data_IF_030683471176
#
_entry.id   IF_030683471176
#
_cell.length_a   1.000
_cell.length_b   1.000
_cell.length_c   1.000
_cell.angle_alpha   90.00
_cell.angle_beta   90.00
_cell.angle_gamma   90.00
#
_symmetry.space_group_name_H-M   'P 1'
#
loop_
_entity.id
_entity.type
_entity.pdbx_description
1 polymer ?
#
# COMPACT_ATOMS: atom_id res chain seq x y z
N UNK A 1 -16.83 2.11 -14.05
CA UNK A 1 -17.54 2.20 -13.02
C UNK A 1 -16.97 1.23 -12.07
N UNK A 2 -16.56 1.67 -10.71
CA UNK A 2 -16.29 0.52 -9.86
C UNK A 2 -17.20 -0.27 -9.38
N UNK A 3 -17.77 -1.36 -9.62
CA UNK A 3 -19.07 -2.15 -8.97
C UNK A 3 -19.31 -1.77 -8.05
N UNK A 4 -20.58 -1.85 -7.98
CA UNK A 4 -21.08 -1.58 -6.35
C UNK A 4 -20.49 -2.68 -5.04
N UNK A 5 -20.15 -4.30 -6.06
CA UNK A 5 -19.58 -4.98 -5.29
C UNK A 5 -18.23 -4.40 -4.60
N UNK A 6 -17.47 -3.68 -5.15
CA UNK A 6 -15.74 -3.14 -4.97
C UNK A 6 -16.27 -1.81 -3.67
N UNK A 7 -17.62 -1.32 -3.95
CA UNK A 7 -18.27 -0.48 -3.00
C UNK A 7 -17.92 -0.97 -1.61
N UNK A 8 -19.18 -2.18 -1.39
CA UNK A 8 -19.68 -2.75 -0.57
C UNK A 8 -18.10 -3.68 0.39
N UNK A 9 -17.62 -4.31 -0.23
CA UNK A 9 -16.45 -4.39 0.08
C UNK A 9 -15.73 -3.62 0.69
N UNK A 10 -15.70 -2.04 -0.13
CA UNK A 10 -14.74 -1.17 0.39
C UNK A 10 -15.13 -0.77 2.25
N UNK A 11 -16.94 -0.22 1.59
CA UNK A 11 -17.56 -0.02 3.38
C UNK A 11 -16.85 -1.18 4.51
N UNK A 12 -17.41 -2.52 3.98
CA UNK A 12 -17.04 -3.67 4.89
C UNK A 12 -15.78 -4.02 5.63
N UNK A 13 -14.71 -3.69 4.37
CA UNK A 13 -13.33 -3.78 5.25
C UNK A 13 -12.42 -2.46 5.52
N UNK A 14 -13.34 -1.15 6.24
CA UNK A 14 -13.00 -0.62 6.89
C UNK A 14 -12.77 -0.94 8.28
N UNK A 15 -14.13 -2.06 8.58
CA UNK A 15 -14.40 -2.76 9.75
C UNK A 15 -13.58 -4.00 9.55
N UNK A 16 -13.05 -4.35 8.89
CA UNK A 16 -12.37 -5.64 8.72
C UNK A 16 -11.23 -5.18 9.89
N UNK A 17 -11.34 -6.23 11.38
CA UNK A 17 -10.34 -6.53 12.44
C UNK A 17 -8.75 -6.77 11.96
N UNK A 18 -9.34 -8.11 11.05
CA UNK A 18 -7.60 -8.34 10.20
C UNK A 18 -6.90 -7.40 9.61
N UNK A 19 -7.52 -6.97 8.73
CA UNK A 19 -6.93 -5.76 7.78
C UNK A 19 -5.90 -4.71 8.76
N UNK A 20 -6.88 -4.06 9.85
CA UNK A 20 -6.49 -3.57 10.74
C UNK A 20 -5.20 -3.34 11.44
N UNK A 21 -5.09 -5.13 11.79
CA UNK A 21 -4.32 -5.49 12.24
C UNK A 21 -2.87 -5.54 12.00
N UNK A 22 -2.98 -6.22 10.41
CA UNK A 22 -1.77 -5.78 9.32
C UNK A 22 -1.33 -4.68 9.05
N UNK A 23 -2.06 -3.81 9.08
CA UNK A 23 -2.02 -2.57 8.75
C UNK A 23 -1.19 -1.45 9.71
N UNK A 24 -1.74 -1.88 11.07
CA UNK A 24 -1.17 -1.39 12.20
C UNK A 24 0.34 -2.22 12.82
N UNK A 25 0.50 -3.55 12.02
CA UNK A 25 1.88 -4.18 12.58
C UNK A 25 2.56 -3.67 11.24
N UNK A 26 2.27 -3.13 10.16
CA UNK A 26 3.00 -2.53 8.99
C UNK A 26 4.00 -1.56 10.00
N UNK A 27 2.92 -0.55 10.50
CA UNK A 27 2.79 0.88 11.08
C UNK A 27 4.15 0.93 12.35
N UNK A 28 4.74 -0.35 12.92
CA UNK A 28 5.54 -0.41 14.09
C UNK A 28 6.93 -1.15 13.61
N UNK A 29 6.58 -1.75 12.00
CA UNK A 29 7.87 -1.60 11.57
C UNK A 29 8.76 -0.83 11.50
N UNK A 30 10.16 -1.15 11.85
CA UNK A 30 11.19 -0.02 11.90
C UNK A 30 12.06 -0.11 10.66
N UNK A 31 11.90 0.11 9.54
CA UNK A 31 12.81 -0.18 8.25
C UNK A 31 13.23 0.98 8.43
N UNK A 32 14.87 0.85 8.39
CA UNK A 32 15.49 1.67 8.08
C UNK A 32 15.73 2.47 6.90
N UNK A 33 15.27 3.59 7.26
CA UNK A 33 14.96 4.91 5.79
C UNK A 33 16.25 4.77 4.80
N UNK A 34 16.30 3.94 4.27
CA UNK A 34 17.45 3.81 2.91
C UNK A 34 16.31 4.71 1.67
N UNK A 35 17.11 6.16 1.52
CA UNK A 35 16.96 6.64 0.20
C UNK A 35 16.55 5.97 -1.15
N UNK A 36 15.16 5.98 -1.30
CA UNK A 36 15.22 5.64 -2.67
C UNK A 36 15.63 6.70 -3.59
N UNK A 37 16.66 6.06 -3.94
CA UNK A 37 17.70 6.97 -5.26
C UNK A 37 17.39 7.07 -5.99
N UNK A 38 16.06 7.78 -6.23
CA UNK A 38 15.63 8.41 -7.79
C UNK A 38 14.88 9.50 -7.57
N UNK A 39 14.62 10.38 -8.59
CA UNK A 39 15.20 11.83 -8.15
C UNK A 39 13.49 12.44 -7.80
N UNK A 40 11.97 11.62 -7.56
CA UNK A 40 10.72 12.02 -7.78
C UNK A 40 10.24 11.06 -6.83
N UNK A 41 8.79 11.55 -5.93
CA UNK A 41 8.30 11.43 -4.80
C UNK A 41 8.53 10.09 -4.21
N UNK A 42 9.09 10.33 -2.83
CA UNK A 42 9.24 9.10 -1.62
C UNK A 42 7.65 8.28 -1.27
N UNK A 43 7.55 7.74 -2.30
CA UNK A 43 6.46 6.63 -1.51
C UNK A 43 7.32 5.43 -0.97
N UNK A 44 7.03 5.34 0.45
CA UNK A 44 7.43 5.02 1.45
C UNK A 44 7.29 3.70 0.96
N UNK A 45 8.30 2.95 1.79
CA UNK A 45 8.33 0.98 1.97
C UNK A 45 6.91 1.06 2.72
N UNK A 46 6.61 1.71 3.63
CA UNK A 46 5.10 1.14 4.70
C UNK A 46 4.08 1.66 3.60
N UNK A 47 4.13 2.77 3.00
CA UNK A 47 3.14 2.52 2.04
C UNK A 47 2.71 1.80 1.33
N UNK A 48 4.34 1.83 0.38
CA UNK A 48 3.89 0.30 -0.64
C UNK A 48 3.41 -1.26 0.24
N UNK A 49 3.50 -1.22 0.92
CA UNK A 49 3.18 -2.55 1.95
C UNK A 49 1.81 -2.30 2.37
N UNK A 50 1.55 -1.37 2.90
CA UNK A 50 -0.36 -0.85 3.14
C UNK A 50 -0.87 -1.43 1.81
N UNK A 51 -0.14 -0.76 0.43
CA UNK A 51 -1.08 -0.64 -0.60
C UNK A 51 -1.06 -1.98 -1.18
N UNK A 52 -0.38 -3.24 -0.50
CA UNK A 52 -0.13 -4.34 -1.33
C UNK A 52 -1.04 -5.23 -0.50
N UNK A 53 -1.15 -5.34 0.76
CA UNK A 53 -2.33 -5.12 1.71
C UNK A 53 -3.63 -5.19 1.39
N UNK A 54 -4.25 -3.53 1.05
CA UNK A 54 -5.18 -3.54 0.64
C UNK A 54 -5.94 -4.13 -1.18
N UNK A 55 -5.01 -4.35 -1.72
CA UNK A 55 -4.60 -5.02 -2.88
C UNK A 55 -5.27 -6.17 -2.79
N UNK A 56 -4.06 -7.01 -1.77
CA UNK A 56 -4.86 -8.34 -1.43
C UNK A 56 -6.09 -8.37 -1.05
N UNK A 57 -6.17 -7.66 0.29
CA UNK A 57 -7.75 -8.22 1.19
C UNK A 57 -8.90 -7.36 -0.13
N UNK A 58 -8.90 -6.33 -1.24
CA UNK A 58 -9.72 -6.11 -1.73
C UNK A 58 -10.02 -7.02 -2.99
N UNK A 59 -9.16 -7.98 -3.50
CA UNK A 59 -9.00 -8.44 -4.42
C UNK A 59 -8.94 -7.41 -6.01
N UNK A 60 -8.17 -6.39 -5.62
CA UNK A 60 -7.98 -5.13 -7.09
C UNK A 60 -6.86 -5.61 -7.65
N UNK A 61 -6.81 -5.93 -8.86
CA UNK A 61 -5.84 -6.57 -10.05
C UNK A 61 -5.28 -5.43 -10.78
N UNK A 62 -6.05 -4.35 -10.81
CA UNK A 62 -5.01 -3.29 -11.59
C UNK A 62 -4.93 -2.43 -10.47
N UNK A 63 -3.29 -1.37 -11.41
CA UNK A 63 -3.29 -0.52 -10.64
C UNK A 63 -4.27 0.98 -10.96
N UNK A 64 -4.84 0.62 -12.32
CA UNK A 64 -5.75 2.21 -12.47
C UNK A 64 -6.95 2.01 -11.02
N UNK A 65 -7.79 0.64 -11.21
CA UNK A 65 -8.69 0.41 -9.78
C UNK A 65 -8.15 0.92 -8.16
N UNK A 66 -6.83 1.05 -8.17
CA UNK A 66 -6.45 1.26 -6.39
C UNK A 66 -5.75 2.65 -6.45
N UNK A 67 -5.84 3.22 -8.30
CA UNK A 67 -5.58 5.16 -7.84
C UNK A 67 -6.94 5.68 -8.10
N UNK A 68 -7.86 4.83 -8.38
CA UNK A 68 -9.22 4.96 -8.47
C UNK A 68 -9.96 5.23 -6.87
N UNK A 69 -9.63 4.21 -6.48
CA UNK A 69 -9.83 3.64 -4.71
C UNK A 69 -9.44 5.05 -4.06
N UNK A 70 -8.29 5.42 -3.81
CA UNK A 70 -7.31 6.58 -3.06
C UNK A 70 -8.22 8.26 -3.84
N UNK A 71 -8.47 7.63 -4.80
CA UNK A 71 -9.17 9.04 -5.12
C UNK A 71 -10.42 9.37 -4.85
N UNK A 72 -11.01 8.00 -4.83
CA UNK A 72 -12.57 8.35 -4.53
C UNK A 72 -13.13 7.64 -2.90
N UNK A 73 -12.61 7.40 -2.21
CA UNK A 73 -12.07 7.17 -0.96
C UNK A 73 -10.98 8.37 0.00
N UNK A 74 -11.43 9.43 0.47
CA UNK A 74 -10.59 9.42 1.69
C UNK A 74 -9.88 8.81 2.66
N UNK A 75 -10.63 7.81 3.04
CA UNK A 75 -10.39 6.72 4.31
C UNK A 75 -9.12 6.13 3.73
N UNK A 76 -9.07 5.74 2.63
CA UNK A 76 -8.14 4.91 2.04
C UNK A 76 -6.91 4.89 2.00
N UNK A 77 -7.18 6.68 1.55
CA UNK A 77 -5.88 7.48 1.14
C UNK A 77 -4.92 7.91 2.81
N UNK A 78 -6.14 7.84 3.55
CA UNK A 78 -5.24 8.28 4.89
C UNK A 78 -5.13 7.20 5.35
N UNK A 79 -5.43 6.02 5.70
CA UNK A 79 -4.82 4.67 6.06
C UNK A 79 -3.98 4.21 5.73
N UNK A 80 -3.66 4.34 4.42
CA UNK A 80 -2.33 4.15 3.66
C UNK A 80 -1.03 4.86 4.13
N UNK A 81 -1.60 6.27 4.51
CA UNK A 81 -0.59 7.48 4.91
C UNK A 81 -0.02 8.54 3.64
N UNK A 82 -1.21 8.51 2.63
CA UNK A 82 -1.13 9.17 1.21
C UNK A 82 -1.59 10.53 2.11
N UNK A 83 -0.44 11.68 1.62
CA UNK A 83 -0.49 13.43 1.57
C UNK A 83 -1.70 13.66 0.59
N UNK A 84 -1.01 13.20 -1.03
CA UNK A 84 -1.68 13.27 -1.66
C UNK A 84 -1.55 11.58 -2.82
N UNK A 85 -2.82 11.61 -3.69
CA UNK A 85 -2.96 10.58 -4.22
C UNK A 85 -1.50 10.58 -5.49
N UNK A 86 -0.40 9.91 -5.45
CA UNK A 86 0.07 10.21 -6.66
C UNK A 86 -0.26 9.50 -7.83
N UNK A 87 0.90 10.56 -8.62
CA UNK A 87 0.29 10.18 -9.93
C UNK A 87 0.35 8.28 -10.37
N UNK A 88 -0.97 7.87 -11.17
CA UNK A 88 -0.42 6.86 -11.79
C UNK A 88 1.19 5.87 -12.31
N UNK A 89 1.83 7.28 -13.23
CA UNK A 89 3.40 6.67 -13.12
C UNK A 89 4.51 6.85 -12.46
N UNK A 90 3.55 7.79 -11.28
CA UNK A 90 4.71 7.54 -9.87
C UNK A 90 4.41 6.18 -9.44
N UNK A 91 3.50 5.80 -9.08
CA UNK A 91 2.85 4.62 -8.25
C UNK A 91 3.40 3.50 -9.41
N UNK A 92 3.37 3.11 -10.65
CA UNK A 92 3.31 2.14 -11.72
C UNK A 92 5.36 1.92 -10.88
N UNK A 93 5.95 3.30 -11.37
CA UNK A 93 7.56 3.02 -11.04
C UNK A 93 7.79 2.75 -9.58
N UNK A 94 6.92 3.13 -8.82
CA UNK A 94 7.76 2.87 -7.10
C UNK A 94 7.17 1.09 -6.55
N UNK A 95 6.00 1.12 -7.68
CA UNK A 95 5.76 -0.73 -7.86
C UNK A 95 6.31 -1.65 -8.41
N UNK A 96 7.01 -1.35 -9.35
CA UNK A 96 8.35 -1.58 -9.96
C UNK A 96 9.00 -2.04 -8.98
N UNK A 97 9.78 -0.74 -8.61
CA UNK A 97 11.22 -1.11 -7.37
C UNK A 97 10.82 -1.99 -6.54
N UNK A 98 9.81 -1.35 -6.20
CA UNK A 98 9.31 -2.74 -4.75
C UNK A 98 9.15 -4.16 -4.81
N UNK A 99 8.64 -4.42 -6.41
CA UNK A 99 9.00 -5.77 -6.60
C UNK A 99 10.45 -6.19 -6.93
N UNK A 100 11.07 -5.49 -7.42
CA UNK A 100 12.61 -5.38 -7.68
C UNK A 100 13.29 -5.89 -6.90
N UNK A 101 13.53 -4.84 -5.78
CA UNK A 101 14.16 -4.22 -5.13
C UNK A 101 13.67 -4.58 -3.34
N UNK A 102 12.64 -3.86 -3.15
CA UNK A 102 11.72 -3.01 -1.90
C UNK A 102 10.78 -4.60 -1.74
N UNK A 103 10.64 -5.85 -1.92
CA UNK A 103 10.10 -6.56 -1.62
C UNK A 103 11.37 -8.08 -0.84
N UNK A 104 12.40 -8.31 -1.82
CA UNK A 104 13.33 -9.07 -1.05
C UNK A 104 13.89 -8.58 0.26
N UNK A 105 14.13 -7.31 0.36
CA UNK A 105 14.99 -6.26 1.48
C UNK A 105 14.00 -6.60 2.62
N UNK A 106 12.48 -6.23 2.70
CA UNK A 106 11.54 -6.75 3.28
C UNK A 106 11.38 -7.44 3.49
N UNK A 107 11.45 -8.42 2.85
CA UNK A 107 11.41 -10.44 3.78
C UNK A 107 12.38 -10.54 4.32
N UNK A 108 13.48 -10.22 3.95
CA UNK A 108 14.87 -10.44 4.33
C UNK A 108 15.03 -9.61 6.29
N UNK A 109 14.42 -8.73 6.39
CA UNK A 109 14.41 -7.85 7.21
C UNK A 109 13.47 -8.54 8.41
N UNK A 110 11.90 -8.98 7.67
CA UNK A 110 11.00 -9.88 8.58
C UNK A 110 11.70 -11.08 9.30
N UNK A 111 12.16 -11.80 8.37
CA UNK A 111 12.78 -13.06 8.86
C UNK A 111 13.79 -12.95 9.75
N UNK A 112 14.34 -12.02 9.53
CA UNK A 112 15.77 -11.50 11.13
C UNK A 112 15.51 -11.09 12.27
N UNK A 113 14.28 -10.37 12.10
CA UNK A 113 13.95 -9.30 13.48
C UNK A 113 12.37 -9.55 13.96
N UNK A 114 11.90 -10.08 12.93
CA UNK A 114 10.30 -10.30 13.42
C UNK A 114 9.87 -11.22 14.17
N UNK A 115 10.29 -13.04 13.08
CA UNK A 115 10.48 -14.04 13.33
C UNK A 115 11.31 -14.59 13.61
#
# INVERSE_FOLDING_TARGET
>A
MISNIALDQSISSIEDPILNKILMFFDRLRFPELPYVTSRPRISRKIMLKCLAIKAHLAIDSLKQRVKLFQDYPYWRWVVGFDHVPHLSTFSRAAKWFREEGFPLLHSYILQHVL
#
